data_IF_849086405300
#
_entry.id   IF_849086405300
#
_cell.length_a   1.000
_cell.length_b   1.000
_cell.length_c   1.000
_cell.angle_alpha   90.00
_cell.angle_beta   90.00
_cell.angle_gamma   90.00
#
_symmetry.space_group_name_H-M   'P 1'
#
loop_
_entity.id
_entity.type
_entity.pdbx_description
1 polymer ?
#
# COMPACT_ATOMS: atom_id res chain seq x y z
N UNK A 1 2.61 -18.46 -1.76
CA UNK A 1 1.49 -18.59 -2.06
C UNK A 1 0.45 -17.61 -2.08
N UNK A 2 -0.15 -17.44 -3.29
CA UNK A 2 -1.14 -16.25 -3.62
C UNK A 2 -2.20 -16.39 -3.14
N UNK A 3 -2.86 -18.13 -2.79
CA UNK A 3 -4.15 -17.63 -2.19
C UNK A 3 -4.21 -17.37 -0.37
N UNK A 4 -2.81 -17.76 0.28
CA UNK A 4 -2.32 -17.00 1.66
C UNK A 4 -2.51 -15.73 1.61
N UNK A 5 -1.59 -15.07 0.43
CA UNK A 5 -1.42 -13.70 0.66
C UNK A 5 -2.94 -12.73 -0.09
N UNK A 6 -4.18 -13.40 -0.48
CA UNK A 6 -5.21 -13.02 -0.58
C UNK A 6 -5.80 -12.88 0.74
N UNK A 7 -5.75 -14.23 1.04
CA UNK A 7 -6.34 -13.83 2.60
C UNK A 7 -6.15 -13.27 3.40
N UNK A 8 -4.97 -12.88 3.15
CA UNK A 8 -3.92 -12.10 4.81
C UNK A 8 -4.64 -10.59 4.32
N UNK A 9 -4.58 -10.25 2.80
CA UNK A 9 -5.36 -9.11 2.46
C UNK A 9 -6.58 -8.85 2.88
N UNK A 10 -7.48 -9.81 3.15
CA UNK A 10 -9.39 -9.56 3.27
C UNK A 10 -8.80 -9.33 4.64
N UNK A 11 -8.45 -10.27 5.36
CA UNK A 11 -8.25 -9.78 6.84
C UNK A 11 -7.94 -8.79 7.62
N UNK A 12 -6.62 -7.82 6.27
CA UNK A 12 -6.50 -6.61 6.84
C UNK A 12 -7.61 -5.64 6.34
N UNK A 13 -8.61 -5.88 5.52
CA UNK A 13 -9.51 -5.16 4.89
C UNK A 13 -10.67 -5.04 5.77
N UNK A 14 -10.77 -6.35 7.08
CA UNK A 14 -11.61 -5.81 7.85
C UNK A 14 -11.44 -5.27 9.26
N UNK A 15 -9.62 -5.01 9.36
CA UNK A 15 -9.55 -4.24 10.53
C UNK A 15 -9.71 -2.92 10.32
N UNK A 16 -10.84 -2.32 11.07
CA UNK A 16 -11.81 -0.97 10.99
C UNK A 16 -11.56 -0.36 12.71
N UNK A 17 -10.51 -0.51 12.98
CA UNK A 17 -10.23 0.37 14.46
C UNK A 17 -9.35 1.40 14.06
N UNK A 18 -10.21 2.88 14.81
CA UNK A 18 -9.62 4.32 14.41
C UNK A 18 -8.71 4.19 14.53
N UNK A 19 -7.53 4.19 15.30
CA UNK A 19 -6.05 4.66 15.34
C UNK A 19 -5.21 3.51 14.09
N UNK A 20 -5.74 2.98 13.47
CA UNK A 20 -4.56 1.96 12.37
C UNK A 20 -3.82 2.99 11.50
N UNK A 21 -4.43 4.27 11.68
CA UNK A 21 -3.84 5.46 11.05
C UNK A 21 -3.08 5.03 9.16
N UNK A 22 -4.28 4.37 8.30
CA UNK A 22 -4.08 3.36 7.22
C UNK A 22 -3.15 2.63 6.86
N UNK A 23 -2.36 1.94 8.46
CA UNK A 23 -1.09 0.56 8.18
C UNK A 23 -1.89 -0.66 7.74
N UNK A 24 -3.27 -1.06 7.75
CA UNK A 24 -3.49 -2.36 7.17
C UNK A 24 -3.69 -1.79 5.23
N UNK A 25 -3.85 -1.11 4.90
CA UNK A 25 -3.92 -0.25 3.73
C UNK A 25 -2.67 -0.34 3.07
N UNK A 26 -1.66 -0.18 3.74
CA UNK A 26 -0.11 0.05 3.24
C UNK A 26 -0.15 -1.46 2.95
N UNK A 27 -0.32 -2.22 4.28
CA UNK A 27 -0.26 -3.51 4.02
C UNK A 27 -0.96 -4.59 3.50
N UNK A 28 -1.99 -4.13 2.52
CA UNK A 28 -2.98 -5.18 1.35
C UNK A 28 -1.90 -4.23 0.14
N UNK A 29 -1.38 -3.09 0.28
CA UNK A 29 -0.97 -2.20 -1.12
C UNK A 29 0.42 -3.59 -1.33
N UNK A 30 0.74 -3.31 -0.57
CA UNK A 30 2.32 -4.39 -0.42
C UNK A 30 1.80 -5.85 -1.17
N UNK A 31 0.98 -6.60 -0.76
CA UNK A 31 0.61 -7.68 -1.34
C UNK A 31 0.07 -7.52 -2.40
N UNK A 32 -0.38 -6.67 -2.83
CA UNK A 32 -1.39 -6.27 -4.30
C UNK A 32 0.15 -6.19 -5.48
N UNK A 33 0.73 -5.23 -4.50
CA UNK A 33 2.21 -4.96 -5.74
C UNK A 33 2.73 -6.92 -5.74
N UNK A 34 2.84 -6.93 -4.87
CA UNK A 34 3.56 -8.64 -5.28
C UNK A 34 3.19 -9.37 -6.07
N UNK A 35 1.20 -9.21 -5.94
CA UNK A 35 0.58 -9.99 -6.82
C UNK A 35 0.52 -9.45 -8.42
N UNK A 36 1.29 -8.10 -8.34
CA UNK A 36 1.35 -7.77 -9.52
C UNK A 36 -0.15 -7.00 -9.83
N UNK A 37 -0.54 -6.61 -8.91
CA UNK A 37 -1.84 -6.04 -9.00
C UNK A 37 -1.52 -4.16 -8.96
N UNK A 38 -0.98 -3.85 -9.72
CA UNK A 38 -0.45 -2.22 -9.88
C UNK A 38 -1.54 -1.52 -9.52
N UNK A 39 -2.41 -1.67 -10.11
CA UNK A 39 -3.90 -0.57 -10.05
C UNK A 39 -4.07 -1.12 -8.48
N UNK A 40 -4.83 -1.48 -8.33
CA UNK A 40 -4.89 -2.15 -6.75
C UNK A 40 -4.21 -1.80 -5.91
N UNK A 41 -2.81 -1.82 -5.98
CA UNK A 41 -1.67 -1.60 -4.99
C UNK A 41 -1.82 0.15 -4.76
N UNK A 42 -1.82 1.30 -5.55
CA UNK A 42 -2.08 2.73 -6.04
C UNK A 42 -3.01 3.18 -5.22
N UNK A 43 -4.38 2.21 -5.59
CA UNK A 43 -5.40 2.77 -4.89
C UNK A 43 -5.33 3.00 -3.35
N UNK A 44 -4.53 1.61 -2.86
CA UNK A 44 -4.55 0.87 -1.72
C UNK A 44 -3.60 1.68 -0.78
N UNK A 45 -2.70 2.64 -1.50
CA UNK A 45 -1.61 3.25 -0.95
C UNK A 45 -2.34 4.81 -0.76
N UNK A 46 -3.02 5.67 -2.07
CA UNK A 46 -4.07 6.64 -1.58
C UNK A 46 -4.77 6.71 -0.75
N UNK A 47 -5.73 5.28 -0.18
CA UNK A 47 -6.49 4.86 0.71
C UNK A 47 -5.55 4.95 2.06
N UNK A 48 -4.56 4.26 2.12
CA UNK A 48 -3.52 4.55 3.35
C UNK A 48 -3.13 5.60 3.91
N UNK A 49 -2.85 6.74 2.84
CA UNK A 49 -2.75 8.50 2.83
C UNK A 49 -4.03 8.82 3.67
N UNK A 50 -5.01 9.10 3.04
CA UNK A 50 -6.26 9.40 3.29
C UNK A 50 -6.36 8.91 4.93
N UNK A 51 -5.96 7.51 5.22
CA UNK A 51 -6.58 7.67 6.71
C UNK A 51 -5.54 7.99 7.50
N UNK A 52 -4.07 8.52 7.22
CA UNK A 52 -3.13 9.48 7.86
C UNK A 52 -2.21 8.59 7.86
N UNK A 53 -2.09 7.74 6.94
CA UNK A 53 -0.94 7.18 6.93
C UNK A 53 0.63 8.04 6.45
N UNK A 54 1.37 8.07 7.24
CA UNK A 54 2.62 9.19 7.59
C UNK A 54 4.03 8.74 6.88
N UNK A 55 4.34 7.31 6.67
CA UNK A 55 5.75 6.51 7.14
C UNK A 55 5.85 7.04 5.63
N UNK A 56 6.08 8.51 4.85
CA UNK A 56 6.58 8.25 3.75
C UNK A 56 7.88 7.65 3.60
N UNK A 57 8.71 7.50 4.19
CA UNK A 57 10.53 7.14 4.21
C UNK A 57 10.09 5.31 3.89
N UNK A 58 8.54 4.79 4.73
CA UNK A 58 8.95 3.31 4.17
C UNK A 58 8.33 3.42 2.60
N UNK A 59 7.72 3.91 2.21
CA UNK A 59 6.96 3.91 0.62
C UNK A 59 8.90 4.49 -0.11
N UNK A 60 9.44 4.99 -0.03
CA UNK A 60 10.97 5.28 -0.84
C UNK A 60 11.79 3.93 -0.64
N UNK A 61 11.59 2.58 0.64
CA UNK A 61 12.81 2.29 0.67
C UNK A 61 12.12 0.16 1.25
N UNK A 62 10.65 0.37 0.87
CA UNK A 62 10.22 -0.89 0.75
C UNK A 62 10.16 -1.84 -0.51
N UNK A 63 10.98 -2.56 0.03
CA UNK A 63 11.32 -3.49 -1.43
C UNK A 63 9.94 -4.75 -2.05
N UNK A 64 8.77 -4.77 -1.23
CA UNK A 64 7.22 -5.18 -1.71
C UNK A 64 7.01 -3.91 -2.66
N UNK A 65 7.42 -3.26 -2.64
CA UNK A 65 6.81 -1.88 -3.68
C UNK A 65 7.84 -2.05 -4.88
N UNK A 66 8.57 -2.46 -4.67
CA UNK A 66 9.40 -2.84 -5.98
C UNK A 66 9.11 -2.65 -7.56
N UNK A 67 7.71 -3.70 -7.35
CA UNK A 67 6.92 -3.77 -8.76
C UNK A 67 6.17 -2.56 -9.36
N UNK A 68 6.46 -1.42 -8.34
CA UNK A 68 5.26 -0.17 -8.70
C UNK A 68 6.77 0.39 -8.95
N UNK A 69 7.73 0.83 -8.77
CA UNK A 69 9.17 1.81 -8.96
C UNK A 69 8.37 2.53 -10.09
N UNK A 70 8.65 1.85 -11.56
CA UNK A 70 8.29 2.18 -12.50
C UNK A 70 6.96 2.83 -12.82
N UNK A 71 5.75 2.97 -11.81
CA UNK A 71 4.57 3.03 -12.22
C UNK A 71 4.57 5.06 -11.74
N UNK A 72 4.10 5.49 -12.99
CA UNK A 72 3.82 6.92 -12.57
C UNK A 72 2.92 7.50 -11.46
N UNK A 73 2.14 6.76 -11.53
CA UNK A 73 1.17 7.31 -9.95
C UNK A 73 1.88 7.12 -8.72
N UNK A 74 2.65 5.87 -8.91
CA UNK A 74 3.59 5.49 -7.93
C UNK A 74 4.31 6.63 -7.75
N UNK A 75 5.35 6.97 -8.51
CA UNK A 75 6.16 8.26 -8.58
C UNK A 75 5.42 9.33 -8.12
N UNK A 76 4.05 9.42 -8.10
CA UNK A 76 3.73 11.14 -7.82
C UNK A 76 2.80 10.97 -6.78
N UNK A 77 2.83 9.46 -6.11
CA UNK A 77 2.72 9.79 -4.16
C UNK A 77 4.07 9.60 -4.01
N UNK A 78 5.24 9.01 -4.63
CA UNK A 78 6.80 9.49 -3.34
C UNK A 78 7.26 11.29 -3.77
N UNK A 79 6.64 11.73 -4.55
CA UNK A 79 6.89 12.99 -4.62
C UNK A 79 6.49 14.11 -3.50
N UNK A 80 7.75 14.64 -2.84
CA UNK A 80 7.64 15.65 -1.96
C UNK A 80 6.40 16.46 -2.25
N UNK A 81 5.49 16.71 -0.85
CA UNK A 81 4.81 17.92 -0.94
C UNK A 81 5.00 18.70 -0.21
N UNK A 82 6.03 19.83 -1.25
CA UNK A 82 6.13 21.04 -0.14
C UNK A 82 5.28 21.91 0.88
#
# INVERSE_FOLDING_TARGET
DRAVAEEMSRKLAAVDEPFTMGWPSYHRATIAAQLGQSAEAIRLLQQAISRGFHNFGSLHVDLNLDPLRDDPEFQEILRPKG
#
